data_IF_400485060793
#
_entry.id   IF_400485060793
#
_cell.length_a   1.000
_cell.length_b   1.000
_cell.length_c   1.000
_cell.angle_alpha   90.00
_cell.angle_beta   90.00
_cell.angle_gamma   90.00
#
_symmetry.space_group_name_H-M   'P 1'
#
loop_
_entity.id
_entity.type
_entity.pdbx_description
1 polymer ?
#
# COMPACT_ATOMS: atom_id res chain seq x y z
N UNK A 1 -32.56 -16.11 6.68
CA UNK A 1 -31.86 -16.12 5.62
C UNK A 1 -31.04 -14.99 5.66
N UNK A 2 -29.88 -15.74 5.46
CA UNK A 2 -28.54 -14.75 5.20
C UNK A 2 -28.45 -13.98 4.11
N UNK A 3 -27.57 -13.14 4.31
CA UNK A 3 -27.58 -12.08 2.98
C UNK A 3 -25.86 -11.84 3.03
N UNK A 4 -25.07 -12.18 2.22
CA UNK A 4 -23.82 -12.28 1.97
C UNK A 4 -23.44 -10.95 1.48
N UNK A 5 -22.77 -10.10 1.81
CA UNK A 5 -22.40 -8.77 1.35
C UNK A 5 -20.68 -8.46 0.98
N UNK A 6 -20.39 -8.83 -0.50
CA UNK A 6 -19.01 -8.88 -0.30
C UNK A 6 -17.60 -7.51 -0.31
N UNK A 7 -16.63 -7.73 -0.21
CA UNK A 7 -16.17 -5.77 -0.63
C UNK A 7 -16.49 -5.25 -2.36
N UNK A 8 -16.66 -4.43 -2.24
CA UNK A 8 -16.93 -3.80 -3.29
C UNK A 8 -15.78 -3.85 -4.64
N UNK A 9 -16.42 -4.29 -5.95
CA UNK A 9 -15.15 -4.23 -6.73
C UNK A 9 -14.93 -2.84 -7.37
N UNK A 10 -13.68 -2.86 -8.38
CA UNK A 10 -13.21 -1.66 -9.23
C UNK A 10 -14.68 -0.39 -9.41
N UNK A 11 -15.92 -0.87 -10.39
CA UNK A 11 -16.57 -0.35 -10.39
C UNK A 11 -17.88 0.35 -9.43
N UNK A 12 -18.25 -0.43 -8.33
CA UNK A 12 -18.74 -0.18 -7.03
C UNK A 12 -18.22 0.75 -6.38
N UNK A 13 -16.90 0.55 -6.04
CA UNK A 13 -16.25 1.59 -5.32
C UNK A 13 -15.52 2.64 -6.09
N UNK A 14 -15.81 2.93 -7.62
CA UNK A 14 -16.03 4.14 -8.24
C UNK A 14 -17.45 4.80 -8.16
N UNK A 15 -18.82 4.15 -8.08
CA UNK A 15 -19.93 4.81 -7.50
C UNK A 15 -19.58 4.65 -6.28
N UNK A 16 -19.18 4.62 -4.84
CA UNK A 16 -19.26 4.62 -3.62
C UNK A 16 -18.38 5.99 -3.67
N UNK A 17 -17.04 6.45 -4.33
CA UNK A 17 -16.52 7.65 -4.53
C UNK A 17 -17.61 8.75 -5.05
N UNK A 18 -18.07 8.48 -6.13
CA UNK A 18 -18.92 9.67 -6.25
C UNK A 18 -20.25 10.18 -5.42
N UNK A 19 -20.30 9.03 -4.69
CA UNK A 19 -21.33 9.37 -3.51
C UNK A 19 -20.74 10.10 -2.85
N UNK A 20 -19.70 9.74 -1.60
CA UNK A 20 -18.91 10.80 -1.06
C UNK A 20 -18.10 11.76 -1.63
N UNK A 21 -17.63 11.90 -2.82
CA UNK A 21 -17.51 13.05 -3.17
C UNK A 21 -18.58 14.55 -3.87
N UNK A 22 -19.63 13.99 -3.60
CA UNK A 22 -20.78 15.01 -3.67
C UNK A 22 -20.35 16.38 -2.85
N UNK A 23 -20.32 16.39 -1.22
CA UNK A 23 -20.12 16.72 -0.42
C UNK A 23 -18.62 18.00 -0.61
N UNK A 24 -18.03 17.11 -1.26
CA UNK A 24 -16.48 17.85 -1.03
C UNK A 24 -16.67 18.57 -2.71
N UNK A 25 -15.71 20.28 -2.45
CA UNK A 25 -14.73 20.87 -3.38
C UNK A 25 -14.40 20.14 -3.69
N UNK A 26 -14.25 19.35 -4.66
CA UNK A 26 -13.24 18.81 -5.99
C UNK A 26 -12.26 19.66 -6.92
N UNK A 27 -11.08 19.83 -7.34
CA UNK A 27 -10.63 20.01 -8.83
C UNK A 27 -11.01 19.53 -9.73
N UNK A 28 -10.95 20.42 -10.85
CA UNK A 28 -11.69 19.64 -12.18
C UNK A 28 -11.12 18.53 -12.95
N UNK A 29 -10.03 18.02 -12.37
CA UNK A 29 -9.07 17.34 -12.72
C UNK A 29 -9.20 15.99 -12.10
N UNK A 30 -10.10 15.82 -10.78
CA UNK A 30 -10.33 14.76 -10.04
C UNK A 30 -10.35 13.31 -10.95
N UNK A 31 -9.95 12.55 -11.06
CA UNK A 31 -9.96 11.49 -12.07
C UNK A 31 -10.67 10.50 -11.20
N UNK A 32 -11.83 9.79 -11.05
CA UNK A 32 -12.65 8.57 -9.50
C UNK A 32 -12.05 7.46 -10.45
N UNK A 33 -12.12 7.25 -11.53
CA UNK A 33 -11.64 5.77 -12.20
C UNK A 33 -10.16 5.97 -11.72
N UNK A 34 -8.96 6.73 -12.14
CA UNK A 34 -8.20 6.58 -11.17
C UNK A 34 -8.24 6.38 -9.38
N UNK A 35 -8.83 7.04 -8.55
CA UNK A 35 -8.96 7.14 -7.00
C UNK A 35 -9.69 5.30 -7.38
N UNK A 36 -10.45 4.60 -7.93
CA UNK A 36 -10.99 3.57 -7.24
C UNK A 36 -9.78 1.94 -7.74
N UNK A 37 -9.35 2.34 -8.89
CA UNK A 37 -8.30 1.99 -9.06
C UNK A 37 -6.75 1.87 -8.14
N UNK A 38 -6.56 2.75 -6.86
CA UNK A 38 -5.35 3.02 -6.45
C UNK A 38 -6.17 2.19 -4.87
N UNK A 39 -7.50 1.99 -4.48
CA UNK A 39 -7.80 1.78 -3.26
C UNK A 39 -8.42 0.19 -3.62
N UNK A 40 -7.98 -0.90 -4.27
CA UNK A 40 -7.71 -2.39 -4.34
C UNK A 40 -8.50 -2.15 -2.71
N UNK A 41 -9.24 -3.64 -2.87
CA UNK A 41 -9.78 -4.38 -1.56
C UNK A 41 -10.59 -3.11 0.67
N UNK A 42 -11.02 -2.12 -0.59
CA UNK A 42 -11.36 -1.04 0.32
C UNK A 42 -13.16 -1.37 0.50
N UNK A 43 -13.13 -1.00 1.57
CA UNK A 43 -14.79 -1.23 1.87
C UNK A 43 -15.22 0.07 1.48
N UNK A 44 -16.58 0.25 1.53
CA UNK A 44 -17.39 1.49 1.65
C UNK A 44 -17.09 2.61 2.81
N UNK A 45 -17.34 1.99 3.73
CA UNK A 45 -16.33 2.99 5.03
C UNK A 45 -14.99 3.29 4.90
N UNK A 46 -14.15 2.68 4.72
CA UNK A 46 -12.66 2.73 4.06
C UNK A 46 -12.47 3.94 2.69
N UNK A 47 -13.25 3.94 1.82
CA UNK A 47 -13.26 4.95 0.80
C UNK A 47 -14.01 6.20 1.77
N UNK A 48 -15.46 6.21 2.42
CA UNK A 48 -15.48 7.12 3.23
C UNK A 48 -14.65 7.83 4.13
N UNK A 49 -13.81 7.19 4.60
CA UNK A 49 -12.73 7.75 5.22
C UNK A 49 -11.41 8.57 4.77
N UNK A 50 -10.92 7.52 3.13
CA UNK A 50 -10.40 8.39 1.98
C UNK A 50 -10.95 9.61 1.71
N UNK A 51 -11.91 9.83 1.63
CA UNK A 51 -12.83 11.26 1.26
C UNK A 51 -12.42 12.19 2.42
N UNK A 52 -12.61 11.55 3.22
CA UNK A 52 -12.55 12.46 4.84
C UNK A 52 -11.71 13.30 5.02
N UNK A 53 -10.31 12.20 5.23
CA UNK A 53 -8.91 12.24 5.61
C UNK A 53 -8.47 13.53 4.19
N UNK A 54 -9.08 12.63 2.58
CA UNK A 54 -8.25 13.77 1.64
C UNK A 54 -8.97 15.49 2.20
N UNK A 55 -10.07 15.66 2.51
CA UNK A 55 -10.69 16.55 2.61
C UNK A 55 -9.45 17.47 3.77
N UNK A 56 -9.48 16.96 4.83
CA UNK A 56 -8.36 17.11 6.02
C UNK A 56 -7.20 17.87 5.40
N UNK A 57 -6.64 16.52 4.66
CA UNK A 57 -5.71 17.23 4.12
C UNK A 57 -5.37 18.29 3.55
N UNK A 58 -6.03 18.79 2.81
CA UNK A 58 -6.25 19.91 1.51
C UNK A 58 -6.57 21.08 2.29
N UNK A 59 -7.14 20.99 3.88
CA UNK A 59 -7.71 21.82 4.73
C UNK A 59 -6.71 22.11 5.48
N UNK A 60 -5.80 21.18 5.87
CA UNK A 60 -4.04 21.37 6.24
C UNK A 60 -3.32 22.39 5.37
N UNK A 61 -3.43 21.93 4.15
CA UNK A 61 -2.52 22.65 3.45
C UNK A 61 -3.14 24.01 2.81
N UNK A 62 -4.38 24.56 3.66
CA UNK A 62 -5.26 26.14 3.11
C UNK A 62 -5.52 25.78 1.43
N UNK A 63 -5.60 24.67 1.00
CA UNK A 63 -6.48 24.82 -0.46
C UNK A 63 -7.76 24.92 -0.36
N UNK A 64 -8.32 25.64 -1.47
CA UNK A 64 -9.74 25.71 -1.65
C UNK A 64 -10.96 24.74 -2.18
N UNK A 65 -9.82 23.28 -2.70
CA UNK A 65 -10.51 22.07 -3.00
C UNK A 65 -9.61 21.29 -2.93
N UNK A 66 -10.31 19.81 -3.27
CA UNK A 66 -9.40 18.67 -2.75
C UNK A 66 -9.35 18.06 -3.98
N UNK A 67 -7.79 17.59 -4.79
CA UNK A 67 -7.27 17.22 -5.62
C UNK A 67 -6.76 15.94 -5.42
N UNK A 68 -5.86 15.00 -6.67
CA UNK A 68 -5.64 14.10 -6.60
C UNK A 68 -5.02 13.70 -5.70
N UNK A 69 -3.55 14.66 -5.76
CA UNK A 69 -2.52 14.38 -4.84
C UNK A 69 -3.12 14.42 -3.29
N UNK A 70 -4.43 14.88 -2.83
CA UNK A 70 -4.94 14.75 -1.54
C UNK A 70 -5.74 13.45 -1.23
N UNK A 71 -6.00 12.75 -2.36
CA UNK A 71 -6.16 11.43 -2.26
C UNK A 71 -4.96 10.41 -2.01
N UNK A 72 -4.25 11.10 -2.91
CA UNK A 72 -3.06 9.83 -2.31
C UNK A 72 -2.34 9.71 -1.49
N UNK A 73 -1.65 11.05 -0.87
CA UNK A 73 -1.97 11.18 0.58
C UNK A 73 -3.11 10.60 1.78
N UNK A 74 -4.07 10.90 1.81
CA UNK A 74 -5.47 10.72 2.53
C UNK A 74 -4.52 8.65 2.17
N UNK A 75 -4.70 7.83 1.12
CA UNK A 75 -4.50 6.32 0.89
C UNK A 75 -3.38 6.50 1.40
N UNK A 76 -2.27 6.86 1.41
CA UNK A 76 -1.01 6.74 2.07
C UNK A 76 -1.13 6.62 3.68
N UNK A 77 -1.74 7.65 4.12
CA UNK A 77 -2.06 7.72 5.57
C UNK A 77 -2.89 6.78 6.15
N UNK A 78 -3.81 5.87 5.64
CA UNK A 78 -4.92 4.62 5.80
C UNK A 78 -4.21 3.97 5.63
N UNK A 79 -3.31 3.32 4.51
CA UNK A 79 -2.58 2.12 4.36
C UNK A 79 -1.77 1.98 5.50
N UNK A 80 -0.38 3.26 5.59
CA UNK A 80 0.72 3.23 6.07
C UNK A 80 0.58 3.61 7.24
N UNK A 81 -0.39 4.64 8.08
CA UNK A 81 -0.21 5.41 8.81
C UNK A 81 0.07 6.33 8.77
N UNK A 82 0.61 7.10 9.99
CA UNK A 82 0.77 8.63 10.06
C UNK A 82 2.46 8.59 10.11
N UNK A 83 2.77 9.78 8.90
CA UNK A 83 4.16 9.82 8.87
C UNK A 83 5.15 10.44 10.54
N UNK A 84 5.93 9.81 10.42
CA UNK A 84 6.63 9.92 11.91
C UNK A 84 7.80 10.88 11.66
N UNK A 85 7.65 12.35 11.58
CA UNK A 85 8.45 13.30 11.22
C UNK A 85 9.49 13.26 12.04
N UNK A 86 9.38 12.95 13.26
CA UNK A 86 10.29 13.18 14.54
C UNK A 86 11.32 12.06 14.55
N UNK A 87 11.03 10.74 14.03
CA UNK A 87 12.21 9.53 13.80
C UNK A 87 13.86 9.93 13.48
N UNK A 88 14.33 9.69 14.18
CA UNK A 88 15.74 10.22 13.86
C UNK A 88 16.49 8.46 12.94
N UNK A 89 16.46 8.81 11.99
CA UNK A 89 17.33 7.06 11.45
C UNK A 89 18.31 7.90 11.23
N UNK A 90 19.39 6.97 11.75
CA UNK A 90 20.91 6.80 10.98
C UNK A 90 21.28 6.93 9.85
N UNK A 91 22.17 7.58 8.96
CA UNK A 91 22.77 7.70 7.47
C UNK A 91 23.07 5.92 7.37
N UNK A 92 23.02 5.32 8.35
CA UNK A 92 23.84 4.06 7.83
C UNK A 92 22.29 3.30 8.10
N UNK A 93 21.79 3.48 9.06
CA UNK A 93 20.25 2.58 8.65
C UNK A 93 19.34 2.94 7.60
N UNK A 94 19.54 4.54 7.47
CA UNK A 94 18.67 4.86 6.14
C UNK A 94 19.37 4.27 4.66
N UNK A 95 20.59 4.01 4.79
CA UNK A 95 21.02 3.57 3.65
C UNK A 95 20.84 2.01 3.27
N UNK A 96 20.94 1.24 4.68
CA UNK A 96 20.25 -0.22 5.00
C UNK A 96 18.70 -0.06 4.27
N UNK A 97 17.59 0.64 4.54
CA UNK A 97 16.23 0.71 4.54
C UNK A 97 16.00 0.99 3.16
N UNK A 98 16.95 1.54 2.71
CA UNK A 98 16.60 2.05 1.26
C UNK A 98 17.10 1.00 -0.10
N UNK A 99 17.69 0.29 0.21
CA UNK A 99 18.84 -1.07 -0.43
C UNK A 99 17.77 -2.19 -0.55
N UNK A 100 16.90 -2.22 1.09
CA UNK A 100 15.62 -3.21 1.57
C UNK A 100 14.58 -2.77 0.42
N UNK A 101 14.14 -1.54 0.64
CA UNK A 101 12.72 -1.30 -0.10
C UNK A 101 13.30 -1.38 -2.19
N UNK A 102 14.83 -1.27 -2.32
CA UNK A 102 14.72 -1.21 -3.63
C UNK A 102 14.92 -2.52 -4.04
N UNK A 103 14.96 -3.32 -2.97
CA UNK A 103 14.94 -4.91 -3.32
C UNK A 103 13.81 -5.36 -3.70
N UNK A 104 12.61 -5.13 -3.14
CA UNK A 104 11.53 -5.35 -2.98
C UNK A 104 11.10 -4.99 -4.80
N UNK A 105 11.55 -3.45 -4.98
CA UNK A 105 11.36 -3.38 -5.98
C UNK A 105 11.67 -3.41 -6.75
N UNK A 106 12.72 -4.00 -6.87
CA UNK A 106 13.78 -4.66 -7.84
C UNK A 106 12.89 -5.77 -8.54
N UNK A 107 12.78 -6.62 -7.48
CA UNK A 107 12.21 -8.17 -7.35
C UNK A 107 10.72 -8.23 -8.15
N UNK A 108 10.16 -7.93 -7.76
CA UNK A 108 8.36 -7.30 -8.03
C UNK A 108 8.53 -6.91 -9.53
N UNK A 109 9.46 -5.64 -10.20
CA UNK A 109 9.41 -5.49 -11.16
C UNK A 109 9.76 -6.79 -12.25
N UNK A 110 11.07 -6.89 -11.96
CA UNK A 110 11.27 -8.41 -12.83
C UNK A 110 10.98 -9.65 -13.06
N UNK A 111 9.37 -9.45 -12.30
CA UNK A 111 8.63 -10.97 -12.16
C UNK A 111 7.64 -10.73 -12.90
N UNK A 112 7.39 -11.55 -14.08
CA UNK A 112 5.76 -11.68 -14.66
C UNK A 112 4.38 -11.69 -13.81
N UNK A 113 4.29 -12.22 -12.52
CA UNK A 113 3.29 -12.23 -12.16
C UNK A 113 3.12 -11.78 -10.58
N UNK A 114 4.38 -11.13 -9.83
CA UNK A 114 4.44 -9.96 -9.07
C UNK A 114 3.47 -8.86 -9.33
N UNK A 115 2.44 -8.43 -8.26
CA UNK A 115 1.70 -7.36 -8.34
C UNK A 115 2.75 -5.80 -8.65
N UNK A 116 1.98 -5.39 -9.58
CA UNK A 116 2.57 -3.70 -10.14
C UNK A 116 3.03 -2.96 -9.01
N UNK A 117 4.24 -2.50 -9.17
CA UNK A 117 4.73 -1.72 -8.20
C UNK A 117 4.43 -0.23 -8.59
N UNK A 118 4.08 0.42 -7.35
CA UNK A 118 3.38 1.48 -7.39
C UNK A 118 4.60 2.75 -7.27
N UNK A 119 5.19 2.52 -5.92
CA UNK A 119 6.16 3.23 -5.51
C UNK A 119 6.81 3.20 -4.59
N UNK A 120 8.02 3.02 -4.12
CA UNK A 120 9.00 2.75 -3.22
C UNK A 120 9.12 4.00 -2.05
N UNK A 121 9.19 3.96 -0.70
CA UNK A 121 9.09 5.18 0.28
C UNK A 121 10.21 4.87 1.42
N UNK A 122 11.31 5.45 1.74
CA UNK A 122 11.60 5.50 2.81
C UNK A 122 11.44 6.29 3.70
N UNK A 123 10.34 6.62 3.69
CA UNK A 123 9.87 7.63 4.67
C UNK A 123 9.08 6.70 5.77
N UNK A 124 9.65 6.90 6.82
CA UNK A 124 8.94 5.58 8.44
C UNK A 124 7.26 6.32 7.94
N UNK A 125 6.47 5.11 8.62
CA UNK A 125 5.11 5.21 8.93
C UNK A 125 4.81 4.05 9.81
N UNK A 126 3.84 4.82 10.57
CA UNK A 126 3.25 3.85 11.46
C UNK A 126 4.07 2.88 12.33
N UNK A 127 4.36 1.47 11.89
CA UNK A 127 5.25 0.92 12.44
C UNK A 127 6.60 0.37 11.69
N UNK A 128 6.26 1.04 10.18
CA UNK A 128 7.13 0.64 9.00
C UNK A 128 8.25 1.49 8.87
N UNK A 129 9.90 1.55 8.35
CA UNK A 129 10.75 2.60 8.19
C UNK A 129 11.08 2.71 7.04
N UNK A 130 10.63 1.96 5.58
CA UNK A 130 10.16 2.15 4.93
C UNK A 130 8.94 1.24 4.10
N UNK A 131 8.57 1.49 3.01
CA UNK A 131 7.39 0.72 2.06
C UNK A 131 7.65 0.47 0.84
N UNK A 132 7.29 -0.77 -0.13
CA UNK A 132 6.75 -0.72 -1.35
C UNK A 132 5.67 -0.76 -1.71
N UNK A 133 4.92 -0.26 -2.45
CA UNK A 133 3.71 -0.15 -2.67
C UNK A 133 3.19 -1.08 -3.93
N UNK A 134 2.21 -1.65 -4.01
CA UNK A 134 1.97 -2.24 -5.03
C UNK A 134 0.39 -2.09 -5.08
N UNK A 135 -0.07 -1.99 -6.32
CA UNK A 135 -1.57 -2.39 -6.95
C UNK A 135 -2.21 -3.62 -7.15
N UNK A 136 -2.23 -4.72 -5.89
CA UNK A 136 -2.82 -5.91 -6.51
C UNK A 136 -4.03 -6.56 -7.25
N UNK A 137 -3.66 -7.29 -8.21
CA UNK A 137 -4.97 -7.30 -8.81
C UNK A 137 -6.06 -8.33 -8.27
N UNK A 138 -7.17 -7.73 -8.45
CA UNK A 138 -8.21 -8.60 -7.73
C UNK A 138 -8.53 -9.62 -8.48
N UNK A 139 -7.88 -10.69 -8.27
CA UNK A 139 -7.81 -11.80 -8.38
C UNK A 139 -8.72 -13.13 -7.92
N UNK A 140 -9.59 -13.98 -8.18
CA UNK A 140 -10.40 -15.38 -7.37
C UNK A 140 -9.55 -16.59 -7.67
N UNK A 141 -8.61 -16.70 -8.20
CA UNK A 141 -8.00 -18.01 -8.57
C UNK A 141 -6.10 -17.47 -8.80
N UNK A 142 -5.49 -18.01 -7.78
CA UNK A 142 -4.43 -17.87 -8.09
C UNK A 142 -3.27 -18.99 -8.53
N UNK A 143 -2.39 -18.73 -8.99
CA UNK A 143 -1.37 -20.20 -10.04
C UNK A 143 -0.48 -20.10 -9.11
N UNK A 144 0.11 -21.02 -9.11
CA UNK A 144 1.35 -21.72 -8.12
C UNK A 144 2.69 -20.61 -8.53
N UNK A 145 2.68 -20.36 -9.65
CA UNK A 145 4.07 -19.85 -10.21
C UNK A 145 3.71 -17.69 -9.88
N UNK A 146 2.12 -17.50 -9.36
CA UNK A 146 2.15 -16.38 -8.99
C UNK A 146 1.97 -16.08 -7.30
N UNK A 147 1.93 -17.40 -7.21
CA UNK A 147 2.48 -17.34 -5.49
C UNK A 147 4.02 -17.51 -4.93
N UNK A 148 4.12 -18.12 -6.05
CA UNK A 148 6.23 -17.97 -6.29
C UNK A 148 6.60 -17.06 -6.32
N UNK A 149 6.15 -16.17 -7.53
CA UNK A 149 6.70 -14.74 -7.92
C UNK A 149 6.39 -13.79 -6.47
N UNK A 150 5.05 -13.81 -5.86
CA UNK A 150 4.85 -13.03 -4.57
C UNK A 150 5.62 -13.43 -3.50
N UNK A 151 5.95 -14.55 -2.93
CA UNK A 151 7.27 -15.06 -2.32
C UNK A 151 8.41 -14.52 -2.71
N UNK A 152 8.59 -14.38 -3.99
CA UNK A 152 10.15 -13.73 -4.19
C UNK A 152 10.12 -12.66 -3.56
N UNK A 153 9.35 -11.58 -4.57
CA UNK A 153 9.09 -10.07 -4.49
C UNK A 153 8.86 -9.98 -2.67
N UNK A 154 8.46 -10.36 -1.62
CA UNK A 154 8.31 -10.50 -0.36
C UNK A 154 9.88 -10.73 0.18
N UNK A 155 10.79 -11.42 -0.66
CA UNK A 155 12.22 -11.75 -0.11
C UNK A 155 12.86 -10.91 -0.43
N UNK A 156 12.73 -10.22 -1.58
CA UNK A 156 13.67 -8.94 -2.45
C UNK A 156 14.14 -8.28 -1.58
N UNK A 157 13.85 -7.86 -0.63
CA UNK A 157 14.29 -6.96 0.70
C UNK A 157 15.42 -7.41 1.41
N UNK A 158 15.22 -8.69 1.81
CA UNK A 158 16.60 -10.09 2.32
C UNK A 158 17.12 -10.39 1.79
N UNK A 159 17.13 -10.49 0.46
CA UNK A 159 17.81 -10.65 -0.95
C UNK A 159 18.89 -9.32 -0.64
N UNK A 160 18.20 -8.41 -1.34
CA UNK A 160 19.47 -7.16 -1.47
C UNK A 160 20.25 -7.16 -0.05
N UNK A 161 19.78 -6.81 0.69
CA UNK A 161 20.79 -7.07 2.04
C UNK A 161 21.80 -7.87 2.41
N UNK A 162 21.25 -9.01 1.94
CA UNK A 162 22.69 -9.80 1.60
C UNK A 162 23.56 -9.81 0.83
N UNK A 163 22.84 -9.43 -0.72
CA UNK A 163 23.99 -8.96 -1.54
C UNK A 163 24.93 -7.76 -1.19
N UNK A 164 24.11 -6.92 -0.90
CA UNK A 164 24.85 -5.41 -0.81
C UNK A 164 26.45 -5.57 0.69
N UNK A 165 25.26 -6.23 1.63
CA UNK A 165 26.42 -5.99 3.28
C UNK A 165 26.18 -6.93 3.52
N UNK A 166 25.83 -8.07 2.86
CA UNK A 166 26.56 -9.60 3.20
C UNK A 166 26.01 -9.45 4.78
N UNK A 167 25.02 -9.20 5.09
CA UNK A 167 24.32 -9.29 6.40
C UNK A 167 22.78 -9.15 6.46
N UNK A 168 21.88 -9.93 7.05
CA UNK A 168 20.66 -9.21 7.18
C UNK A 168 19.89 -8.74 8.49
N UNK A 169 18.99 -7.65 8.21
CA UNK A 169 18.16 -7.02 9.35
C UNK A 169 17.35 -7.35 9.56
N UNK A 170 16.69 -7.23 10.78
CA UNK A 170 15.13 -7.87 11.47
C UNK A 170 14.37 -6.82 10.43
N UNK A 171 14.78 -5.88 9.53
CA UNK A 171 13.51 -5.57 8.87
C UNK A 171 12.59 -6.87 8.29
N UNK A 172 12.89 -7.92 7.97
CA UNK A 172 12.15 -8.53 7.05
C UNK A 172 11.18 -9.40 8.02
N UNK A 173 11.25 -9.45 9.51
CA UNK A 173 10.49 -10.35 10.44
C UNK A 173 9.44 -10.00 10.39
N UNK A 174 8.77 -9.19 9.85
CA UNK A 174 7.39 -8.73 10.43
C UNK A 174 6.65 -9.43 8.80
N UNK A 175 7.43 -9.23 8.09
CA UNK A 175 6.87 -9.76 6.69
C UNK A 175 6.60 -11.97 6.55
N UNK A 176 7.82 -12.01 7.12
CA UNK A 176 7.81 -13.67 7.03
C UNK A 176 7.11 -13.91 8.28
N UNK A 177 7.28 -13.67 9.63
CA UNK A 177 6.30 -13.87 10.33
C UNK A 177 4.79 -13.72 10.04
N UNK A 178 4.41 -12.78 9.40
CA UNK A 178 3.01 -12.60 8.91
C UNK A 178 2.28 -13.76 8.34
N UNK A 179 3.27 -14.15 6.86
CA UNK A 179 3.04 -15.24 6.54
C UNK A 179 2.85 -16.83 7.49
N UNK A 180 4.10 -17.17 8.31
CA UNK A 180 3.98 -18.22 9.21
C UNK A 180 3.38 -18.36 9.62
N UNK A 181 2.18 -17.19 10.47
CA UNK A 181 1.22 -17.26 11.39
C UNK A 181 -0.07 -17.89 10.19
N UNK A 182 -0.02 -17.27 9.52
CA UNK A 182 -1.27 -17.64 8.57
C UNK A 182 -1.02 -19.15 8.10
N UNK A 183 0.23 -19.46 7.79
CA UNK A 183 0.10 -20.91 7.61
C UNK A 183 -0.21 -21.92 8.88
N UNK A 184 -0.16 -21.19 10.16
CA UNK A 184 -0.30 -22.19 11.31
C UNK A 184 -1.87 -22.26 11.45
N UNK A 185 -2.64 -21.16 10.95
CA UNK A 185 -3.90 -21.33 11.17
C UNK A 185 -4.90 -22.25 10.49
N UNK A 186 -4.35 -22.15 8.80
CA UNK A 186 -4.88 -23.08 8.11
C UNK A 186 -4.26 -24.49 8.80
N UNK A 187 -3.83 -24.76 9.49
CA UNK A 187 -3.49 -26.51 10.42
C UNK A 187 -4.04 -26.62 11.12
N UNK A 188 -5.24 -26.34 11.64
CA UNK A 188 -6.32 -26.11 12.89
C UNK A 188 -7.42 -26.87 12.74
#
# INVERSE_FOLDING_TARGET
RQIYVDLPDVRERKEIFEVHLKPLKKTKDLDVDFLSKQTPGFSGADIANVCNEAALIAARKSKKSVGKQDFLDAVDRIVGGLEKKNKIISPKEKKTIAYHEAGHATVSWMLEHAAPLVKVTIVPRGRSLGAAWYLPEERQIVRTEQILDEMCAALGGRAAEKVIFNKISTGALSCLLYTSDAADEDLR
#
